data_IF_830334385058
#
_entry.id   IF_830334385058
#
_cell.length_a   1.000
_cell.length_b   1.000
_cell.length_c   1.000
_cell.angle_alpha   90.00
_cell.angle_beta   90.00
_cell.angle_gamma   90.00
#
_symmetry.space_group_name_H-M   'P 1'
#
loop_
_entity.id
_entity.type
_entity.pdbx_description
1 polymer ?
#
# COMPACT_ATOMS: atom_id res chain seq x y z
N UNK A 1 20.00 -13.59 6.84
CA UNK A 1 19.16 -12.90 7.14
C UNK A 1 19.51 -11.97 5.81
N UNK A 2 20.41 -11.69 5.39
CA UNK A 2 21.09 -10.92 3.82
C UNK A 2 20.56 -11.95 2.66
N UNK A 3 20.85 -13.32 2.82
CA UNK A 3 20.27 -14.64 1.77
C UNK A 3 18.72 -14.36 1.74
N UNK A 4 17.71 -13.81 1.86
CA UNK A 4 16.40 -14.09 1.94
C UNK A 4 16.03 -12.99 0.64
N UNK A 5 15.25 -14.00 -0.25
CA UNK A 5 14.89 -13.11 -1.70
C UNK A 5 13.96 -12.06 -1.32
N UNK A 6 13.26 -11.62 -0.35
CA UNK A 6 12.69 -10.40 0.13
C UNK A 6 14.05 -9.41 0.59
N UNK A 7 14.99 -9.66 0.84
CA UNK A 7 15.44 -8.95 1.49
C UNK A 7 16.39 -7.76 0.04
N UNK A 8 16.09 -6.35 -0.08
CA UNK A 8 16.13 -5.55 -1.09
C UNK A 8 17.51 -4.97 -1.06
N UNK A 9 18.89 -5.03 -1.57
CA UNK A 9 19.75 -4.70 -1.28
C UNK A 9 20.13 -2.96 -1.37
N UNK A 10 18.69 -2.70 -2.22
CA UNK A 10 18.34 -1.33 -2.98
C UNK A 10 17.90 -0.07 -1.77
N UNK A 11 17.53 -1.17 -0.42
CA UNK A 11 16.75 -0.37 0.47
C UNK A 11 17.72 -0.10 1.47
N UNK A 12 18.59 -0.63 1.33
CA UNK A 12 19.81 -0.40 2.53
C UNK A 12 20.03 1.37 2.56
N UNK A 13 19.89 1.53 3.89
CA UNK A 13 20.88 3.33 3.85
C UNK A 13 19.96 3.96 3.68
N UNK A 14 18.83 4.18 3.09
CA UNK A 14 17.65 4.65 3.34
C UNK A 14 17.09 5.55 3.85
N UNK A 15 17.00 6.85 4.66
CA UNK A 15 16.18 7.26 5.91
C UNK A 15 14.58 7.35 5.39
N UNK A 16 14.13 6.91 5.82
CA UNK A 16 12.47 6.76 5.35
C UNK A 16 11.13 8.15 5.69
N UNK A 17 10.49 8.87 5.79
CA UNK A 17 9.85 9.96 6.24
C UNK A 17 9.80 9.09 7.58
N UNK A 18 9.88 9.82 8.34
CA UNK A 18 9.01 9.72 9.89
C UNK A 18 9.80 7.72 10.63
N UNK A 19 10.89 7.42 9.98
CA UNK A 19 11.30 6.14 10.15
C UNK A 19 10.16 4.90 10.25
N UNK A 20 9.28 5.30 9.38
CA UNK A 20 8.16 4.15 8.76
C UNK A 20 8.79 3.38 7.84
N UNK A 21 8.93 1.90 7.90
CA UNK A 21 8.78 0.90 6.82
C UNK A 21 6.62 0.96 6.43
N UNK A 22 6.40 -0.09 7.78
CA UNK A 22 4.78 -0.21 7.26
C UNK A 22 4.11 0.27 7.92
N UNK A 23 3.63 1.08 7.06
CA UNK A 23 2.43 2.27 6.96
C UNK A 23 0.72 1.66 7.55
N UNK A 24 0.71 0.31 6.74
CA UNK A 24 -0.71 -0.84 6.86
C UNK A 24 0.18 -1.50 6.99
N UNK A 25 -1.02 -2.87 7.64
CA UNK A 25 -0.52 -3.87 8.21
C UNK A 25 -1.57 -4.81 8.31
N UNK A 26 -1.79 -5.89 7.67
CA UNK A 26 -2.57 -7.10 8.25
C UNK A 26 -2.50 -7.81 8.83
N UNK A 27 -2.74 -7.96 9.67
CA UNK A 27 -2.44 -8.88 11.04
C UNK A 27 -3.61 -9.97 10.54
N UNK A 28 -3.30 -11.59 10.34
CA UNK A 28 -3.98 -12.49 10.62
C UNK A 28 -4.13 -13.04 11.98
N UNK A 29 -5.60 -13.45 12.74
CA UNK A 29 -5.83 -14.00 13.92
C UNK A 29 -6.87 -14.67 13.73
N UNK A 30 -6.68 -15.59 14.69
CA UNK A 30 -7.47 -17.09 15.05
C UNK A 30 -7.89 -16.90 16.55
N UNK A 31 -9.05 -17.15 16.86
CA UNK A 31 -9.51 -17.36 18.11
C UNK A 31 -9.35 -19.15 18.12
N UNK A 32 -8.56 -19.57 19.58
CA UNK A 32 -9.55 -20.67 19.55
C UNK A 32 -9.62 -21.97 20.93
N UNK A 33 -10.12 -22.48 21.29
CA UNK A 33 -11.16 -22.67 22.21
C UNK A 33 -11.11 -22.65 23.40
N UNK A 34 -9.87 -22.61 23.83
CA UNK A 34 -9.47 -21.50 25.11
C UNK A 34 -9.79 -20.63 25.06
N UNK A 35 -10.51 -19.74 24.26
CA UNK A 35 -10.49 -18.51 23.88
C UNK A 35 -9.89 -17.12 23.86
N UNK A 36 -8.59 -17.90 23.10
CA UNK A 36 -6.92 -17.07 23.29
C UNK A 36 -7.11 -16.77 21.82
N UNK A 37 -6.73 -15.19 21.43
CA UNK A 37 -6.10 -15.04 19.77
C UNK A 37 -4.87 -15.24 20.10
N UNK A 38 -4.33 -16.06 18.41
CA UNK A 38 -3.45 -16.61 18.22
C UNK A 38 -3.03 -15.77 16.85
N UNK A 39 -1.59 -15.35 16.20
CA UNK A 39 -1.18 -14.26 15.27
C UNK A 39 -0.63 -15.22 14.30
N UNK A 40 -1.68 -15.41 13.06
CA UNK A 40 -0.67 -16.93 12.40
C UNK A 40 0.14 -16.04 11.51
N UNK A 41 -0.02 -14.75 10.88
CA UNK A 41 0.41 -14.20 9.69
C UNK A 41 0.36 -12.92 9.98
N UNK A 42 0.95 -12.16 9.30
CA UNK A 42 1.59 -10.74 9.23
C UNK A 42 1.87 -10.38 7.82
N UNK A 43 0.84 -9.20 7.58
CA UNK A 43 0.99 -9.01 6.20
C UNK A 43 1.33 -7.11 5.97
N UNK A 44 2.43 -7.19 5.21
CA UNK A 44 3.35 -5.84 5.47
C UNK A 44 3.17 -4.86 3.91
N UNK A 45 3.16 -6.03 2.73
CA UNK A 45 3.34 -6.01 1.43
C UNK A 45 2.21 -4.74 1.16
N UNK A 46 0.92 -5.13 0.43
CA UNK A 46 0.34 -4.73 -0.15
C UNK A 46 -1.28 -5.34 0.63
N UNK A 47 -1.64 -5.45 1.90
CA UNK A 47 -2.60 -6.00 2.38
C UNK A 47 -3.52 -5.43 1.64
N UNK A 48 -4.98 -6.67 1.57
CA UNK A 48 -6.31 -6.25 1.02
C UNK A 48 -7.17 -6.52 1.51
N UNK A 49 -8.33 -6.08 1.49
CA UNK A 49 -9.66 -7.07 2.21
C UNK A 49 -10.73 -5.78 2.67
N UNK A 50 -9.94 -4.49 2.80
CA UNK A 50 -10.83 -3.39 3.49
C UNK A 50 -12.04 -3.22 2.41
N UNK A 51 -11.98 -3.18 1.13
CA UNK A 51 -13.13 -2.91 0.21
C UNK A 51 -14.30 -4.58 0.56
N UNK A 52 -14.05 -5.23 0.82
CA UNK A 52 -14.99 -6.52 1.33
C UNK A 52 -15.30 -6.14 2.45
N UNK A 53 -14.45 -5.70 3.66
CA UNK A 53 -15.37 -5.32 5.09
C UNK A 53 -16.31 -3.77 4.84
N UNK A 54 -15.65 -3.04 3.77
CA UNK A 54 -16.55 -2.26 4.16
C UNK A 54 -18.14 -2.24 3.38
N UNK A 55 -17.92 -2.74 2.61
CA UNK A 55 -19.29 -3.66 1.15
C UNK A 55 -20.12 -4.27 2.52
N UNK A 56 -19.63 -5.49 3.49
CA UNK A 56 -19.76 -6.42 4.17
C UNK A 56 -20.75 -5.53 4.96
N UNK A 57 -20.35 -4.24 5.56
CA UNK A 57 -20.98 -3.67 6.59
C UNK A 57 -22.11 -2.41 5.88
N UNK A 58 -21.82 -2.22 4.69
CA UNK A 58 -23.17 -1.60 3.91
C UNK A 58 -24.08 -2.28 3.72
N UNK A 59 -23.64 -3.92 3.12
CA UNK A 59 -24.74 -5.15 2.84
C UNK A 59 -25.67 -5.36 4.10
N UNK A 60 -24.77 -5.61 5.52
CA UNK A 60 -25.78 -5.68 6.32
C UNK A 60 -26.88 -4.36 7.08
N UNK A 61 -26.15 -3.20 6.94
CA UNK A 61 -26.66 -2.16 7.16
C UNK A 61 -28.43 -1.93 6.48
N UNK A 62 -27.93 -2.70 5.07
CA UNK A 62 -29.28 -2.57 4.41
C UNK A 62 -30.37 -3.42 4.32
N UNK A 63 -29.87 -5.12 4.99
CA UNK A 63 -29.92 -6.33 4.90
C UNK A 63 -30.92 -6.23 6.43
N UNK A 64 -30.70 -5.90 7.46
CA UNK A 64 -30.65 -6.05 8.75
C UNK A 64 -30.67 -4.58 9.44
N UNK A 65 -31.21 -3.57 9.14
CA UNK A 65 -31.36 -1.96 10.03
C UNK A 65 -31.58 -2.44 11.19
N UNK A 66 -32.61 -2.58 12.01
CA UNK A 66 -32.95 -3.05 13.01
C UNK A 66 -31.96 -3.70 13.89
N UNK A 67 -30.66 -4.39 13.48
CA UNK A 67 -30.06 -5.28 14.34
C UNK A 67 -28.90 -3.71 14.57
N UNK A 68 -28.90 -2.55 13.93
CA UNK A 68 -28.05 -1.75 14.12
C UNK A 68 -28.67 -0.62 15.13
N UNK A 69 -29.96 -0.65 15.29
CA UNK A 69 -30.94 0.42 16.07
C UNK A 69 -30.42 -0.23 17.23
N UNK A 70 -30.74 -1.52 17.25
CA UNK A 70 -30.50 -2.32 19.16
C UNK A 70 -29.29 -2.39 19.73
N UNK A 71 -27.83 -2.37 18.35
CA UNK A 71 -26.99 -2.26 19.61
C UNK A 71 -25.76 -1.42 18.90
N UNK A 72 -24.95 -0.95 19.29
CA UNK A 72 -23.73 -0.01 19.05
C UNK A 72 -22.89 -0.73 18.77
N UNK A 73 -22.82 -0.96 17.55
CA UNK A 73 -22.02 -1.06 16.39
C UNK A 73 -21.26 0.12 15.49
N UNK A 74 -19.41 -0.42 16.35
CA UNK A 74 -18.70 0.63 15.55
C UNK A 74 -18.37 1.12 14.52
N UNK A 75 -18.72 2.45 13.85
CA UNK A 75 -18.68 2.87 12.29
C UNK A 75 -17.27 1.93 11.55
N UNK A 76 -17.18 1.93 10.65
CA UNK A 76 -15.64 1.46 9.81
C UNK A 76 -15.46 2.42 8.35
N UNK A 77 -16.75 3.13 8.03
CA UNK A 77 -16.83 4.00 6.63
C UNK A 77 -15.91 4.80 6.96
N UNK A 78 -15.19 5.46 8.05
CA UNK A 78 -14.04 6.46 8.04
C UNK A 78 -12.46 5.99 7.38
N UNK A 79 -12.79 4.36 7.27
CA UNK A 79 -11.16 3.84 6.69
C UNK A 79 -10.34 4.36 5.87
N UNK A 80 -11.03 4.64 4.94
CA UNK A 80 -10.24 5.54 3.51
C UNK A 80 -9.94 6.69 4.15
N UNK A 81 -10.63 7.38 5.18
CA UNK A 81 -10.24 8.67 5.04
C UNK A 81 -8.91 8.87 6.22
N UNK A 82 -8.57 8.22 7.03
CA UNK A 82 -7.80 7.28 7.80
C UNK A 82 -6.21 6.48 7.01
N UNK A 83 -6.55 6.17 5.97
CA UNK A 83 -5.66 5.74 4.71
C UNK A 83 -5.43 6.87 4.10
N UNK A 84 -5.84 7.85 3.80
CA UNK A 84 -5.61 8.61 2.84
C UNK A 84 -4.66 9.55 4.21
N UNK A 85 -5.21 10.08 5.35
CA UNK A 85 -4.43 10.58 6.40
C UNK A 85 -2.63 10.44 6.56
N UNK A 86 -3.09 9.21 7.01
CA UNK A 86 -1.69 8.26 6.78
C UNK A 86 -0.73 7.97 6.03
N UNK A 87 -1.23 8.35 4.24
CA UNK A 87 -0.43 8.25 3.20
C UNK A 87 0.47 10.16 3.43
N UNK A 88 -0.94 10.97 3.94
CA UNK A 88 -0.41 11.97 3.54
C UNK A 88 0.90 12.97 4.22
N UNK A 89 1.02 12.10 5.64
CA UNK A 89 1.45 11.89 6.94
C UNK A 89 2.96 10.80 6.63
N UNK A 90 2.99 10.11 5.26
CA UNK A 90 4.24 9.70 5.09
C UNK A 90 4.96 10.38 4.00
N UNK A 91 4.59 11.90 3.68
CA UNK A 91 5.58 12.67 3.06
C UNK A 91 6.13 13.96 3.87
N UNK A 92 7.51 14.44 3.49
CA UNK A 92 7.68 16.25 3.87
C UNK A 92 7.07 16.92 3.58
N UNK A 93 6.17 16.61 2.63
CA UNK A 93 5.57 17.79 1.54
C UNK A 93 4.42 18.36 2.20
N UNK A 94 4.13 19.64 2.47
CA UNK A 94 2.88 20.24 2.98
C UNK A 94 1.50 20.12 1.66
N UNK A 95 0.55 19.08 2.00
CA UNK A 95 -0.55 19.28 1.11
C UNK A 95 -0.03 18.30 -0.41
N UNK A 96 0.34 17.06 0.27
CA UNK A 96 1.36 16.49 -1.18
C UNK A 96 0.17 15.83 -2.20
N UNK A 97 0.41 15.40 -3.17
CA UNK A 97 -0.23 14.75 -4.07
C UNK A 97 -0.09 13.45 -3.88
N UNK A 98 -1.46 12.94 -3.53
CA UNK A 98 -1.59 11.19 -3.21
C UNK A 98 -2.07 10.95 -4.87
N UNK A 99 -1.60 9.43 -5.31
CA UNK A 99 -1.97 8.52 -6.06
C UNK A 99 -2.26 6.72 -5.71
N UNK A 100 -3.20 6.47 -6.40
CA UNK A 100 -2.91 4.72 -6.40
C UNK A 100 -2.82 4.36 -7.26
N UNK A 101 -2.02 3.86 -7.66
CA UNK A 101 -0.74 3.03 -8.43
C UNK A 101 -1.65 1.67 -9.11
N UNK A 102 -2.23 1.66 -9.90
CA UNK A 102 -2.93 -0.24 -10.03
C UNK A 102 -1.95 -0.82 -11.25
N UNK A 103 -1.85 -2.26 -11.33
CA UNK A 103 -1.35 -3.20 -12.62
C UNK A 103 -1.97 -2.95 -13.79
N UNK A 104 -3.29 -2.65 -13.41
CA UNK A 104 -4.64 -2.39 -14.08
C UNK A 104 -5.34 -3.33 -14.05
N UNK A 105 -6.90 -3.19 -15.28
CA UNK A 105 -7.93 -4.05 -14.77
C UNK A 105 -8.05 -5.58 -14.95
N UNK A 106 -7.20 -6.13 -15.39
CA UNK A 106 -6.59 -7.69 -15.53
C UNK A 106 -6.47 -7.95 -14.39
N UNK A 107 -5.79 -7.36 -12.95
CA UNK A 107 -5.44 -8.16 -11.67
C UNK A 107 -7.00 -8.24 -11.06
N UNK A 108 -7.04 -9.04 -10.66
CA UNK A 108 -8.36 -9.84 -9.41
C UNK A 108 -8.40 -8.73 -8.23
N UNK A 109 -7.35 -7.89 -7.97
CA UNK A 109 -7.89 -6.76 -6.84
C UNK A 109 -8.03 -5.76 -7.35
N UNK A 110 -8.09 -5.77 -9.02
CA UNK A 110 -8.83 -3.87 -9.16
C UNK A 110 -9.87 -3.28 -9.04
N UNK A 111 -11.17 -3.91 -8.84
CA UNK A 111 -11.88 -3.43 -8.09
C UNK A 111 -11.90 -3.06 -6.51
N UNK A 112 -10.82 -3.42 -5.80
CA UNK A 112 -10.41 -2.77 -4.22
C UNK A 112 -9.45 -1.68 -4.79
N UNK A 113 -8.80 -1.69 -5.58
CA UNK A 113 -7.71 -0.39 -5.86
C UNK A 113 -8.98 0.51 -6.59
N UNK A 114 -9.22 0.85 -7.60
CA UNK A 114 -10.42 1.64 -8.00
C UNK A 114 -11.41 2.43 -6.77
N UNK A 115 -11.95 0.80 -5.72
CA UNK A 115 -13.01 0.88 -4.87
C UNK A 115 -12.30 2.56 -3.83
N UNK A 116 -11.08 1.82 -3.59
CA UNK A 116 -10.16 2.79 -2.34
C UNK A 116 -9.54 4.01 -2.89
N UNK A 117 -8.99 4.25 -4.25
CA UNK A 117 -8.92 5.77 -4.94
C UNK A 117 -10.27 6.75 -4.67
N UNK A 118 -11.05 5.78 -5.23
CA UNK A 118 -12.68 6.52 -5.48
C UNK A 118 -13.11 6.82 -3.98
N UNK A 119 -12.54 5.98 -3.02
CA UNK A 119 -13.28 6.36 -1.76
C UNK A 119 -12.55 7.64 -1.08
N UNK A 120 -10.77 7.44 -1.26
CA UNK A 120 -10.13 8.75 -1.01
C UNK A 120 -10.25 9.75 -1.89
N UNK A 121 -10.75 9.91 -2.88
CA UNK A 121 -10.63 11.09 -3.37
C UNK A 121 -9.79 11.56 -4.08
N UNK A 122 -8.87 10.35 -4.72
CA UNK A 122 -7.53 10.31 -5.17
C UNK A 122 -7.48 10.05 -6.40
N UNK A 123 -6.62 10.06 -7.56
CA UNK A 123 -6.35 9.14 -8.62
C UNK A 123 -6.19 8.11 -8.45
N UNK A 124 -6.49 7.56 -9.69
CA UNK A 124 -6.28 5.94 -9.97
C UNK A 124 -5.36 6.06 -11.30
N UNK A 125 -4.26 5.40 -10.80
CA UNK A 125 -2.88 6.18 -12.14
C UNK A 125 -2.30 4.51 -12.29
N UNK A 126 -1.88 4.38 -14.03
CA UNK A 126 -1.37 3.16 -14.41
C UNK A 126 0.28 3.34 -14.32
N UNK A 127 1.02 3.11 -15.22
CA UNK A 127 2.69 2.96 -15.15
C UNK A 127 2.74 4.08 -16.65
N UNK A 128 1.75 3.87 -17.31
CA UNK A 128 1.80 4.67 -18.36
C UNK A 128 1.32 6.63 -18.30
N UNK A 129 0.22 6.99 -16.89
CA UNK A 129 0.32 8.17 -16.90
C UNK A 129 1.06 8.60 -15.75
N UNK A 130 2.23 8.18 -15.93
CA UNK A 130 3.65 8.43 -14.77
C UNK A 130 4.86 8.82 -15.39
N UNK A 131 5.50 9.52 -15.59
CA UNK A 131 6.75 10.00 -15.62
C UNK A 131 7.55 10.65 -15.14
N UNK A 132 9.34 10.30 -15.38
CA UNK A 132 10.08 10.83 -14.45
C UNK A 132 10.65 12.11 -15.33
N UNK A 133 10.73 13.60 -14.88
CA UNK A 133 11.57 14.59 -14.95
C UNK A 133 12.03 15.17 -13.64
N UNK A 134 13.73 15.60 -13.96
CA UNK A 134 14.17 16.25 -13.21
C UNK A 134 13.98 15.75 -11.54
N UNK A 135 14.28 14.47 -11.36
CA UNK A 135 14.05 13.62 -10.10
C UNK A 135 13.13 13.53 -9.56
N UNK A 136 11.66 14.26 -10.00
CA UNK A 136 10.40 14.41 -9.32
C UNK A 136 9.54 12.99 -10.52
N UNK A 137 8.22 12.40 -10.04
CA UNK A 137 7.35 12.03 -10.43
C UNK A 137 6.34 12.81 -10.50
N UNK A 138 5.85 12.83 -12.03
CA UNK A 138 4.36 13.58 -12.54
C UNK A 138 3.54 12.77 -12.84
N UNK A 139 2.83 13.28 -13.00
CA UNK A 139 1.18 12.58 -13.36
C UNK A 139 0.77 13.36 -14.44
N UNK A 140 0.85 12.56 -15.63
CA UNK A 140 0.05 13.18 -17.11
C UNK A 140 -1.27 13.69 -17.00
N UNK A 141 -1.82 15.17 -16.61
CA UNK A 141 -2.87 15.23 -16.83
C UNK A 141 -3.75 16.31 -18.17
N UNK A 142 -4.72 16.83 -18.39
CA UNK A 142 -5.35 17.31 -19.62
C UNK A 142 -4.87 18.79 -19.23
N UNK A 143 -4.48 19.53 -18.09
CA UNK A 143 -3.62 21.14 -17.78
C UNK A 143 -2.50 20.73 -17.43
N UNK A 144 -1.59 20.08 -17.78
CA UNK A 144 -0.15 19.93 -17.82
C UNK A 144 0.24 18.81 -16.58
N UNK A 145 1.47 18.35 -16.61
CA UNK A 145 2.17 17.38 -15.62
C UNK A 145 2.17 18.04 -14.49
N UNK A 146 0.97 17.40 -14.25
CA UNK A 146 0.86 17.20 -11.99
C UNK A 146 2.04 16.46 -11.25
N UNK A 147 2.94 16.92 -10.39
CA UNK A 147 3.71 16.16 -9.66
C UNK A 147 3.20 15.49 -8.86
N UNK A 148 3.26 14.32 -8.38
CA UNK A 148 3.24 13.31 -7.41
C UNK A 148 3.98 12.97 -6.17
N UNK A 149 3.78 13.02 -5.08
CA UNK A 149 4.31 13.35 -3.68
C UNK A 149 4.41 11.97 -3.41
N UNK A 150 2.90 11.41 -3.01
CA UNK A 150 2.97 10.19 -2.48
C UNK A 150 2.26 8.59 -3.80
N UNK A 151 3.03 7.62 -4.06
CA UNK A 151 2.48 6.54 -4.48
C UNK A 151 1.85 5.62 -3.50
N UNK A 152 0.62 5.40 -3.30
CA UNK A 152 0.23 4.25 -2.53
C UNK A 152 -0.34 3.02 -4.08
N UNK A 153 1.54 2.26 -4.16
CA UNK A 153 1.42 1.34 -5.11
C UNK A 153 0.75 0.06 -4.47
N UNK A 154 -0.08 -0.49 -5.44
CA UNK A 154 -0.75 -1.65 -5.13
C UNK A 154 -0.22 -2.83 -6.78
N UNK A 155 0.98 -2.48 -6.67
CA UNK A 155 2.00 -3.55 -7.64
C UNK A 155 3.38 -4.16 -6.69
N UNK A 156 3.73 -5.37 -6.93
CA UNK A 156 4.99 -6.03 -6.34
C UNK A 156 6.09 -5.04 -6.61
N UNK A 157 7.46 -5.52 -5.97
CA UNK A 157 8.52 -4.19 -6.37
C UNK A 157 9.28 -4.64 -7.58
N UNK A 158 9.24 -6.62 -7.89
CA UNK A 158 9.79 -6.66 -8.67
C UNK A 158 9.10 -6.45 -10.30
N UNK A 159 8.07 -5.53 -10.07
CA UNK A 159 7.55 -5.43 -11.25
C UNK A 159 7.76 -3.30 -10.88
N UNK A 160 8.12 -2.54 -10.19
CA UNK A 160 7.83 -1.45 -10.27
C UNK A 160 8.61 -0.36 -11.02
N UNK A 161 9.84 -1.00 -11.25
CA UNK A 161 10.57 -0.15 -11.84
C UNK A 161 11.51 -1.12 -12.53
N UNK A 162 11.55 -1.14 -14.29
CA UNK A 162 12.05 -2.30 -15.08
C UNK A 162 13.60 -1.72 -15.27
N UNK A 163 14.42 -0.67 -14.58
CA UNK A 163 15.86 -0.49 -14.99
C UNK A 163 16.30 -1.19 -13.33
N UNK A 164 15.42 -0.84 -12.58
CA UNK A 164 16.08 -1.53 -11.04
C UNK A 164 15.78 -2.79 -10.75
N UNK A 165 14.73 -3.59 -11.37
CA UNK A 165 14.08 -5.24 -11.11
C UNK A 165 13.68 -5.74 -12.30
N UNK A 166 12.92 -6.43 -12.87
CA UNK A 166 12.45 -7.11 -14.20
C UNK A 166 12.40 -6.06 -14.99
N UNK A 167 13.54 -6.57 -16.37
CA UNK A 167 13.33 -5.35 -17.45
C UNK A 167 12.13 -5.26 -18.51
N UNK A 168 11.65 -6.80 -18.01
CA UNK A 168 10.49 -7.31 -19.12
C UNK A 168 9.16 -6.45 -18.29
N UNK A 169 9.01 -5.69 -17.36
CA UNK A 169 8.04 -5.33 -16.40
C UNK A 169 7.48 -4.45 -17.45
N UNK A 170 6.13 -3.79 -17.69
CA UNK A 170 5.52 -2.98 -18.05
C UNK A 170 4.59 -2.36 -16.95
N UNK A 171 4.77 -2.76 -15.97
CA UNK A 171 3.65 -2.06 -14.91
C UNK A 171 4.30 -1.08 -13.93
N UNK A 172 5.63 -1.15 -14.53
CA UNK A 172 6.35 -0.23 -13.69
C UNK A 172 7.09 1.46 -14.29
N UNK A 173 7.56 2.25 -13.67
CA UNK A 173 8.00 3.06 -14.12
C UNK A 173 9.47 3.23 -14.29
N UNK A 174 9.89 3.53 -15.56
CA UNK A 174 11.49 3.72 -15.43
C UNK A 174 12.12 4.71 -14.52
N UNK A 175 12.69 3.84 -13.53
CA UNK A 175 13.95 5.06 -12.45
C UNK A 175 12.97 5.00 -11.39
N UNK A 176 11.90 4.79 -11.30
CA UNK A 176 11.17 5.13 -10.29
C UNK A 176 11.54 4.71 -8.74
N UNK A 177 12.56 3.72 -8.50
CA UNK A 177 13.47 3.72 -7.62
C UNK A 177 14.59 4.76 -7.16
N UNK A 178 15.20 5.40 -8.31
CA UNK A 178 16.28 6.11 -8.24
C UNK A 178 15.30 7.36 -7.51
N UNK A 179 14.41 7.96 -8.11
CA UNK A 179 13.43 8.93 -7.65
C UNK A 179 13.55 8.43 -5.65
N UNK A 180 12.72 7.62 -5.82
CA UNK A 180 12.34 7.51 -4.39
C UNK A 180 13.41 7.04 -3.30
N UNK A 181 15.03 6.81 -3.62
CA UNK A 181 15.99 6.95 -2.77
C UNK A 181 16.75 8.58 -2.87
N UNK A 182 16.20 8.94 -3.86
CA UNK A 182 16.62 10.86 -3.47
C UNK A 182 15.85 11.07 -3.05
N UNK A 183 14.65 10.79 -2.34
CA UNK A 183 13.74 11.76 -1.56
C UNK A 183 12.50 12.49 -2.28
N UNK A 184 12.33 12.26 -3.92
CA UNK A 184 11.49 13.30 -4.96
C UNK A 184 10.13 12.49 -5.06
N UNK A 185 10.30 11.27 -4.57
CA UNK A 185 8.44 10.59 -4.18
C UNK A 185 8.75 9.60 -3.00
N UNK A 186 7.50 9.12 -2.58
CA UNK A 186 7.54 8.47 -1.35
C UNK A 186 6.25 7.40 -1.68
N UNK A 187 6.34 6.10 -1.09
CA UNK A 187 5.60 5.16 -0.90
C UNK A 187 5.68 4.30 -0.03
N UNK A 188 4.01 4.25 0.84
CA UNK A 188 4.96 3.28 2.14
C UNK A 188 4.51 1.84 1.84
N UNK A 189 4.68 1.26 2.97
CA UNK A 189 5.45 -0.09 2.69
C UNK A 189 6.09 -0.53 1.77
N UNK A 190 7.53 0.23 1.71
CA UNK A 190 8.58 -0.53 1.07
C UNK A 190 8.71 -1.95 0.99
N UNK A 191 9.53 -2.40 0.37
CA UNK A 191 9.95 -3.49 0.51
C UNK A 191 10.58 -3.84 2.11
N UNK A 192 10.68 -4.27 3.01
CA UNK A 192 11.29 -3.84 3.87
C UNK A 192 12.98 -4.86 4.37
N UNK A 193 13.72 -3.92 4.80
CA UNK A 193 14.64 -5.26 4.88
C UNK A 193 14.48 -6.01 5.65
N UNK A 194 15.36 -7.34 5.23
CA UNK A 194 14.89 -8.32 5.32
C UNK A 194 14.24 -8.99 6.92
N UNK A 195 14.22 -8.11 7.74
CA UNK A 195 14.26 -8.70 9.15
C UNK A 195 12.66 -7.71 9.55
N UNK A 196 11.93 -7.33 8.70
CA UNK A 196 10.33 -7.09 8.71
C UNK A 196 9.44 -7.57 7.77
N UNK A 197 10.08 -9.08 7.41
CA UNK A 197 9.15 -9.63 6.15
C UNK A 197 8.75 -10.83 6.71
N UNK A 198 8.07 -11.42 6.19
CA UNK A 198 6.53 -12.33 6.71
C UNK A 198 6.88 -13.61 6.79
N UNK A 199 8.35 -13.81 6.72
CA UNK A 199 8.70 -15.44 6.57
C UNK A 199 8.74 -16.59 7.71
N UNK A 200 7.83 -17.34 7.70
CA UNK A 200 7.64 -18.73 8.54
C UNK A 200 9.46 -19.09 9.03
N UNK A 201 10.25 -18.72 8.06
CA UNK A 201 11.70 -19.49 8.44
C UNK A 201 12.20 -18.51 9.19
N UNK A 202 11.99 -17.20 9.91
CA UNK A 202 12.39 -16.07 10.58
C UNK A 202 11.86 -16.41 12.13
N UNK A 203 10.64 -16.97 12.52
CA UNK A 203 10.75 -17.95 13.85
C UNK A 203 10.89 -19.40 14.16
N UNK A 204 11.41 -19.49 13.02
CA UNK A 204 12.32 -20.60 13.60
C UNK A 204 13.51 -20.99 14.37
N UNK A 205 13.97 -19.23 14.40
CA UNK A 205 15.29 -19.00 14.97
C UNK A 205 15.50 -18.46 16.09
N UNK A 206 14.39 -18.69 16.88
CA UNK A 206 14.22 -17.87 18.07
C UNK A 206 13.35 -19.38 19.18
N UNK A 207 14.51 -20.53 19.28
CA UNK A 207 14.19 -21.71 20.56
C UNK A 207 15.17 -22.12 20.66
#
# INVERSE_FOLDING_TARGET
MLANEQYQPCMQGINLPNNTYAHITGVDMVRNNDGQYYVLEDNLRTPSGVSYMLENRKMMMRLYPEMFEQHHIAPVERYPSYLLQTLRESSLVDDPCVVVMTPGRFNSAYFEHSFLAQQMGVELVESADLFIKNGAVYMRTTEGPRRVDVIYRRIDDAWLDPLAFRADSMLGVPGLLSVYRAGGVCWPTPSAPGWLTTNRSIRTSRR
#
